data_IF_088778969565
#
_entry.id   IF_088778969565
#
_cell.length_a   1.000
_cell.length_b   1.000
_cell.length_c   1.000
_cell.angle_alpha   90.00
_cell.angle_beta   90.00
_cell.angle_gamma   90.00
#
_symmetry.space_group_name_H-M   'P 1'
#
loop_
_entity.id
_entity.type
_entity.pdbx_description
1 polymer ?
#
# COMPACT_ATOMS: atom_id res chain seq x y z
N UNK A 1 12.88 9.78 6.93
CA UNK A 1 12.13 10.00 5.71
C UNK A 1 12.36 9.07 4.06
N UNK A 2 12.06 7.65 4.41
CA UNK A 2 12.06 6.92 2.76
C UNK A 2 11.37 6.95 1.93
N UNK A 3 11.85 7.25 0.43
CA UNK A 3 11.01 6.72 -0.36
C UNK A 3 9.08 6.62 -0.35
N UNK A 4 8.36 7.52 -0.71
CA UNK A 4 6.64 7.00 -0.63
C UNK A 4 6.60 5.47 -0.92
N UNK A 5 7.33 5.15 -1.91
CA UNK A 5 6.43 4.11 -2.12
C UNK A 5 7.14 2.93 -1.40
N UNK A 6 8.63 3.29 -1.00
CA UNK A 6 9.23 1.68 -0.14
C UNK A 6 8.15 2.11 1.22
N UNK A 7 7.43 3.41 1.88
CA UNK A 7 7.08 3.66 2.59
C UNK A 7 5.28 2.62 2.74
N UNK A 8 4.94 3.08 1.47
CA UNK A 8 3.42 1.75 0.88
C UNK A 8 3.61 0.73 1.36
N UNK A 9 5.25 -0.12 0.72
CA UNK A 9 5.42 -1.51 0.49
C UNK A 9 5.52 -2.16 2.41
N UNK A 10 6.53 -1.03 2.72
CA UNK A 10 6.32 -1.37 4.43
C UNK A 10 5.21 -1.30 5.50
N UNK A 11 4.50 -0.35 5.01
CA UNK A 11 3.32 -0.40 5.76
C UNK A 11 2.41 -1.81 5.67
N UNK A 12 1.98 -2.90 4.63
CA UNK A 12 1.52 -3.65 4.28
C UNK A 12 2.61 -4.98 5.43
N UNK A 13 3.96 -4.57 6.03
CA UNK A 13 4.85 -5.70 6.61
C UNK A 13 3.91 -5.70 7.91
N UNK A 14 3.25 -4.21 8.23
CA UNK A 14 2.92 -3.89 9.25
C UNK A 14 1.28 -4.20 9.84
N UNK A 15 0.74 -4.43 8.53
CA UNK A 15 -0.78 -4.58 8.86
C UNK A 15 -1.50 -6.16 8.10
N UNK A 16 -2.43 -6.61 8.29
CA UNK A 16 -2.85 -8.19 7.80
C UNK A 16 -3.66 -7.92 6.50
N UNK A 17 -3.86 -6.94 6.13
CA UNK A 17 -4.09 -5.77 4.89
C UNK A 17 -4.48 -4.46 4.87
N UNK A 18 -4.68 -3.85 3.49
CA UNK A 18 -5.18 -2.55 3.66
C UNK A 18 -5.51 -1.99 1.72
N UNK A 19 -6.25 -0.96 1.84
CA UNK A 19 -6.53 -0.61 0.72
C UNK A 19 -5.71 1.18 0.58
N UNK A 20 -5.94 1.63 -0.62
CA UNK A 20 -5.47 2.61 -0.88
C UNK A 20 -5.56 3.74 -0.10
N UNK A 21 -6.91 3.71 0.68
CA UNK A 21 -7.63 4.56 1.13
C UNK A 21 -6.60 4.67 2.83
N UNK A 22 -6.46 3.34 3.52
CA UNK A 22 -5.52 3.46 4.38
C UNK A 22 -4.39 3.30 4.53
N UNK A 23 -3.83 3.35 3.13
CA UNK A 23 -2.34 4.08 2.90
C UNK A 23 -2.21 5.16 3.03
N UNK A 24 -3.00 6.11 2.40
CA UNK A 24 -3.07 7.47 2.42
C UNK A 24 -3.13 8.03 3.90
N UNK A 25 -4.32 7.52 4.81
CA UNK A 25 -4.69 8.11 6.33
C UNK A 25 -3.35 7.52 7.11
N UNK A 26 -2.59 6.15 6.87
CA UNK A 26 -1.50 6.04 7.58
C UNK A 26 -0.10 7.01 7.16
N UNK A 27 -0.34 7.10 6.16
CA UNK A 27 1.20 8.24 5.73
C UNK A 27 0.74 9.53 5.50
N UNK A 28 0.04 10.05 5.35
CA UNK A 28 -0.44 11.80 5.45
C UNK A 28 0.43 12.45 5.79
N UNK A 29 0.53 12.02 7.57
CA UNK A 29 1.56 12.67 8.87
C UNK A 29 2.80 12.96 7.88
N UNK A 30 3.47 12.38 7.89
CA UNK A 30 4.65 12.22 6.83
C UNK A 30 4.75 12.73 5.16
N UNK A 31 3.85 12.34 4.84
CA UNK A 31 3.80 12.24 2.82
C UNK A 31 2.81 12.88 2.67
N UNK A 32 1.68 13.73 3.03
CA UNK A 32 0.89 14.33 2.72
C UNK A 32 0.58 15.56 2.08
N UNK A 33 2.08 16.21 1.91
CA UNK A 33 2.21 17.15 0.34
C UNK A 33 3.03 16.73 -0.49
N UNK A 34 2.75 15.36 -1.11
CA UNK A 34 3.18 14.58 -2.05
C UNK A 34 2.17 14.41 -3.11
N UNK A 35 2.04 14.54 -4.22
CA UNK A 35 1.23 14.29 -5.24
C UNK A 35 1.16 12.80 -6.07
N UNK A 36 1.66 11.92 -4.98
CA UNK A 36 1.87 10.74 -5.34
C UNK A 36 1.41 9.85 -3.98
N UNK A 37 0.56 10.74 -3.15
CA UNK A 37 0.29 9.94 -1.73
C UNK A 37 -1.78 10.75 -2.59
N UNK A 38 -1.91 10.63 -3.61
CA UNK A 38 -3.30 10.68 -3.98
C UNK A 38 -3.89 9.05 -4.76
N UNK A 39 -5.23 9.29 -4.52
CA UNK A 39 -5.46 7.91 -4.50
C UNK A 39 -4.99 7.31 -5.90
N UNK A 40 -5.36 7.68 -6.91
CA UNK A 40 -4.94 6.83 -8.26
C UNK A 40 -3.27 6.56 -8.48
N UNK A 41 -2.86 7.82 -7.78
CA UNK A 41 -1.09 7.05 -7.79
C UNK A 41 -0.87 6.23 -6.39
N UNK A 42 -1.51 5.99 -5.62
CA UNK A 42 -1.53 4.56 -4.73
C UNK A 42 -2.01 3.98 -4.90
N UNK A 43 -3.28 3.71 -5.78
CA UNK A 43 -3.57 2.41 -6.39
C UNK A 43 -2.82 1.91 -7.65
N UNK A 44 -2.21 3.19 -8.30
CA UNK A 44 -1.06 2.09 -9.85
C UNK A 44 0.04 2.17 -8.72
N UNK A 45 0.08 2.42 -7.35
CA UNK A 45 2.06 1.71 -6.75
C UNK A 45 1.02 0.51 -5.84
N UNK A 46 0.20 0.26 -5.83
CA UNK A 46 -0.62 -0.99 -5.09
C UNK A 46 -0.51 -2.06 -6.21
N UNK A 47 -1.28 -2.12 -7.29
CA UNK A 47 -1.43 -2.56 -8.60
C UNK A 47 0.07 -2.94 -9.15
N UNK A 48 1.15 -2.17 -9.21
CA UNK A 48 2.66 -2.37 -9.67
C UNK A 48 3.08 -3.50 -8.31
N UNK A 49 2.64 -3.31 -7.18
CA UNK A 49 2.99 -4.07 -6.17
C UNK A 49 2.62 -5.30 -6.36
N UNK A 50 1.44 -5.78 -6.55
CA UNK A 50 0.72 -7.02 -7.04
C UNK A 50 1.47 -7.60 -7.97
N UNK A 51 1.44 -6.96 -9.13
CA UNK A 51 2.28 -7.18 -10.48
C UNK A 51 3.75 -7.90 -10.26
N UNK A 52 4.23 -7.76 -8.96
CA UNK A 52 5.72 -7.69 -9.10
C UNK A 52 6.01 -9.21 -8.10
N UNK A 53 4.29 -9.11 -7.85
CA UNK A 53 4.50 -10.48 -6.50
C UNK A 53 4.65 -9.95 -4.94
N UNK A 54 4.96 -8.76 -4.79
CA UNK A 54 5.11 -8.14 -3.26
C UNK A 54 3.62 -8.69 -2.23
N UNK A 55 2.59 -7.98 -3.69
CA UNK A 55 1.58 -8.24 -2.92
C UNK A 55 0.40 -8.63 -3.50
N UNK A 56 -0.72 -8.87 -2.33
CA UNK A 56 -1.45 -10.61 -3.25
C UNK A 56 -2.78 -9.47 -2.88
N UNK A 57 -4.26 -9.41 -4.09
CA UNK A 57 -5.41 -8.70 -3.46
C UNK A 57 -6.25 -9.66 -2.54
N UNK A 58 -6.54 -9.19 -1.96
CA UNK A 58 -7.75 -10.11 -0.48
C UNK A 58 -9.23 -10.35 -0.88
N UNK A 59 -9.59 -9.10 -1.20
CA UNK A 59 -11.28 -8.62 -0.99
C UNK A 59 -11.08 -7.06 -1.54
N UNK A 60 -12.43 -7.04 -1.83
CA UNK A 60 -12.82 -5.31 -2.36
C UNK A 60 -14.40 -5.30 -1.92
N UNK A 61 -14.24 -3.91 -1.69
CA UNK A 61 -16.10 -3.40 -1.15
C UNK A 61 -16.36 -2.11 -2.07
N UNK A 62 -17.09 -1.55 -1.52
CA UNK A 62 -18.18 -0.60 -2.20
C UNK A 62 -17.68 0.23 -0.47
N UNK A 63 -16.85 1.40 -0.76
CA UNK A 63 -16.95 2.02 0.12
C UNK A 63 -18.23 3.46 1.10
N UNK A 64 -18.25 3.75 1.97
CA UNK A 64 -19.30 4.65 1.86
C UNK A 64 -19.65 5.82 0.55
N UNK A 65 -18.48 6.35 -0.08
CA UNK A 65 -19.14 7.42 -0.79
C UNK A 65 -19.36 6.51 -2.22
N UNK A 66 -19.63 5.40 -2.35
CA UNK A 66 -19.76 4.87 -3.25
C UNK A 66 -18.52 3.83 -4.12
N UNK A 67 -17.30 4.51 -3.69
CA UNK A 67 -16.05 4.09 -4.69
C UNK A 67 -15.69 2.68 -4.05
N UNK A 68 -15.23 2.05 -5.26
CA UNK A 68 -14.25 0.43 -5.30
C UNK A 68 -12.97 0.64 -4.77
N UNK A 69 -13.13 -0.10 -2.73
CA UNK A 69 -11.94 -0.10 -2.38
C UNK A 69 -10.84 -1.23 -2.88
N UNK A 70 -10.33 -2.09 -2.98
CA UNK A 70 -8.83 -3.08 -3.20
C UNK A 70 -8.40 -3.22 -2.14
N UNK A 71 -8.13 -4.37 -1.36
CA UNK A 71 -7.56 -4.46 -0.23
C UNK A 71 -6.57 -5.72 -0.60
N UNK A 72 -4.92 -5.59 -0.07
CA UNK A 72 -4.15 -6.30 -0.45
C UNK A 72 -3.49 -6.85 0.71
N UNK A 73 -2.70 -7.34 0.68
CA UNK A 73 -1.38 -7.74 1.73
C UNK A 73 -0.71 -8.49 1.65
N UNK A 74 0.65 -8.74 2.08
CA UNK A 74 1.87 -8.77 1.67
C UNK A 74 1.90 -10.67 2.39
N UNK A 75 2.16 -11.16 1.68
CA UNK A 75 2.16 -12.73 2.05
C UNK A 75 3.48 -12.91 2.72
N UNK A 76 3.65 -14.16 3.25
CA UNK A 76 5.35 -14.38 3.62
C UNK A 76 6.45 -14.01 2.77
N UNK A 77 6.14 -14.56 1.81
CA UNK A 77 7.51 -14.29 0.71
C UNK A 77 7.54 -12.57 0.55
N UNK A 78 6.81 -11.68 -0.07
CA UNK A 78 6.61 -10.34 -0.39
C UNK A 78 7.01 -9.45 0.62
N UNK A 79 6.44 -9.87 2.57
CA UNK A 79 6.99 -9.38 3.66
C UNK A 79 8.41 -9.57 3.50
N UNK A 80 8.99 -10.86 3.27
CA UNK A 80 10.35 -11.26 3.65
C UNK A 80 10.99 -10.08 2.89
N UNK A 81 10.71 -10.16 1.07
CA UNK A 81 11.43 -9.20 0.58
C UNK A 81 11.26 -8.02 0.57
N UNK A 82 10.11 -7.45 0.85
CA UNK A 82 9.83 -5.89 1.26
C UNK A 82 11.05 -5.64 2.38
N UNK A 83 10.69 -6.50 3.75
CA UNK A 83 11.64 -6.43 4.81
C UNK A 83 13.44 -6.11 4.69
N UNK A 84 13.69 -7.38 3.52
CA UNK A 84 15.65 -7.41 3.27
C UNK A 84 15.87 -6.11 2.36
N UNK A 85 15.00 -5.76 2.07
CA UNK A 85 15.22 -4.21 0.97
C UNK A 85 15.07 -3.31 1.45
N UNK A 86 14.03 -2.96 2.41
CA UNK A 86 13.28 -1.97 3.01
C UNK A 86 13.64 -1.56 4.44
N UNK A 87 15.12 -1.49 4.77
CA UNK A 87 15.17 -1.22 5.82
C UNK A 87 14.22 -0.11 6.84
N UNK A 88 13.77 -0.10 8.07
CA UNK A 88 12.72 1.10 8.90
C UNK A 88 13.91 2.41 8.91
#
# INVERSE_FOLDING_TARGET
>A
MKPLNYAILKYFTKVSEACAEDVIEALKGEYGRFKALKRDAVISALMTAEANGLLEETRFDIGESGNLRVYYHANEEGATTINKYIRD
#
